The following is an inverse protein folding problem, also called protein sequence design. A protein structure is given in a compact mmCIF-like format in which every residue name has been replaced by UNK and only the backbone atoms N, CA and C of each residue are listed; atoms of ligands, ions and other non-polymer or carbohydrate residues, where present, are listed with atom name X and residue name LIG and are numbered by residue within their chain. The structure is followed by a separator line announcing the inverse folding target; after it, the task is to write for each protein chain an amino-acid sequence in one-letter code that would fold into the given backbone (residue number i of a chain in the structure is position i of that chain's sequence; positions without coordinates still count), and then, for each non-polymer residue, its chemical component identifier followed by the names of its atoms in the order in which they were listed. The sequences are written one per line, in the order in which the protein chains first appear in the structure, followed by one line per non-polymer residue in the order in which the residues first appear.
data_IF_587052051994
#
_entry.id   IF_587052051994
#
_cell.length_a   1.000
_cell.length_b   1.000
_cell.length_c   1.000
_cell.angle_alpha   90.00
_cell.angle_beta   90.00
_cell.angle_gamma   90.00
#
_symmetry.space_group_name_H-M   'P 1'
#
loop_
_entity.id
_entity.type
_entity.pdbx_description
1 polymer ?
#
# COMPACT_ATOMS: atom_id res chain seq x y z
N UNK A 1 -0.07 -11.71 15.96
CA UNK A 1 -0.93 -11.91 14.91
C UNK A 1 -1.58 -10.89 14.19
N UNK A 2 -2.74 -10.25 14.38
CA UNK A 2 -3.39 -9.54 13.60
C UNK A 2 -2.28 -8.03 13.30
N UNK A 3 -1.70 -7.30 13.94
CA UNK A 3 -0.88 -6.64 13.47
C UNK A 3 0.37 -7.47 12.69
N UNK A 4 0.94 -8.35 12.38
CA UNK A 4 1.64 -8.82 11.25
C UNK A 4 1.37 -8.67 10.36
N UNK A 5 2.35 -7.76 9.25
CA UNK A 5 2.18 -7.54 7.39
C UNK A 5 2.63 -8.91 7.23
N UNK A 6 1.64 -8.61 6.15
CA UNK A 6 1.38 -9.22 4.51
C UNK A 6 1.79 -8.52 3.51
N UNK A 7 2.80 -8.47 3.00
CA UNK A 7 2.97 -7.69 1.87
C UNK A 7 3.05 -6.26 2.57
N UNK A 8 3.79 -6.09 3.47
CA UNK A 8 3.58 -4.41 4.11
C UNK A 8 2.44 -4.04 4.97
N UNK A 9 1.58 -4.79 4.37
CA UNK A 9 -0.12 -4.50 5.28
C UNK A 9 -0.41 -5.48 6.45
N UNK A 10 -0.51 -4.87 7.74
CA UNK A 10 -1.06 -5.53 8.78
C UNK A 10 -2.36 -6.63 8.20
N UNK A 11 -2.16 -7.76 8.58
CA UNK A 11 -3.43 -8.60 8.70
C UNK A 11 -4.64 -8.55 8.54
N UNK A 12 -4.86 -7.74 10.21
CA UNK A 12 -6.13 -6.74 10.37
C UNK A 12 -6.67 -5.93 9.06
N UNK A 13 -5.52 -5.03 8.78
CA UNK A 13 -6.20 -4.39 7.94
C UNK A 13 -6.41 -4.96 6.41
N UNK A 14 -6.21 -6.32 6.14
CA UNK A 14 -6.84 -7.06 5.05
C UNK A 14 -7.92 -7.74 5.77
N UNK A 15 -8.00 -8.18 6.68
CA UNK A 15 -9.49 -8.50 6.94
C UNK A 15 -10.57 -7.73 6.99
N UNK A 16 -10.50 -6.56 7.45
CA UNK A 16 -11.54 -5.25 7.71
C UNK A 16 -11.72 -4.36 6.35
N UNK A 17 -10.46 -4.79 5.63
CA UNK A 17 -11.08 -4.56 4.06
C UNK A 17 -12.07 -5.69 3.22
N UNK A 18 -11.55 -6.50 3.15
CA UNK A 18 -12.94 -7.83 2.92
C UNK A 18 -13.64 -7.26 3.85
N UNK A 19 -14.03 -7.46 5.04
CA UNK A 19 -15.07 -7.60 5.54
C UNK A 19 -16.28 -6.00 4.71
N UNK A 20 -15.32 -4.99 5.03
CA UNK A 20 -15.91 -3.75 4.03
C UNK A 20 -16.55 -4.05 2.87
N UNK A 21 -15.73 -4.69 1.73
CA UNK A 21 -16.26 -4.81 0.44
C UNK A 21 -17.28 -6.36 0.28
N UNK A 22 -17.40 -6.74 1.46
CA UNK A 22 -18.70 -7.81 1.91
C UNK A 22 -19.88 -6.57 2.38
N UNK A 23 -20.01 -5.30 2.83
CA UNK A 23 -20.71 -4.62 2.90
C UNK A 23 -20.70 -3.86 4.16
N UNK A 24 -20.04 -4.68 5.43
CA UNK A 24 -19.91 -4.10 6.38
C UNK A 24 -19.31 -2.89 6.82
N UNK A 25 -20.01 -1.70 7.09
CA UNK A 25 -19.93 -0.50 7.15
C UNK A 25 -19.54 -0.08 8.44
N UNK A 26 -19.45 -0.79 9.47
CA UNK A 26 -19.32 -0.35 11.07
C UNK A 26 -18.84 -1.37 11.96
N UNK A 27 -17.57 -0.96 12.37
CA UNK A 27 -16.65 -1.58 13.09
C UNK A 27 -16.67 -0.83 14.61
N UNK A 28 -16.51 -2.23 15.75
CA UNK A 28 -15.87 -1.86 16.87
C UNK A 28 -15.03 -2.55 17.48
N UNK A 29 -13.97 -2.01 17.94
CA UNK A 29 -12.25 -2.65 18.21
C UNK A 29 -12.44 -2.69 19.89
N UNK A 30 -11.76 -3.33 19.44
CA UNK A 30 -11.59 -4.15 21.17
C UNK A 30 -10.28 -4.25 21.13
N UNK A 31 -9.11 -3.68 22.00
CA UNK A 31 -7.87 -3.96 21.83
C UNK A 31 -7.36 -3.04 23.18
N UNK A 32 -5.81 -3.86 23.50
CA UNK A 32 -5.31 -3.15 24.82
C UNK A 32 -4.51 -2.12 24.10
N UNK A 33 -5.26 -1.07 25.00
CA UNK A 33 -4.39 0.52 25.00
C UNK A 33 -3.31 0.76 24.02
N UNK A 34 -2.17 -0.36 24.63
CA UNK A 34 -0.76 0.12 23.82
C UNK A 34 -1.13 0.18 22.26
N UNK A 35 -2.04 -0.87 21.60
CA UNK A 35 -1.87 -1.25 20.53
C UNK A 35 -3.11 -0.52 19.73
N UNK A 36 -4.18 0.43 20.46
CA UNK A 36 -4.74 1.05 20.01
C UNK A 36 -4.84 2.12 18.52
N UNK A 37 -3.53 2.82 18.86
CA UNK A 37 -3.24 3.75 17.13
C UNK A 37 -2.70 3.06 16.48
N UNK A 38 -2.13 1.77 16.35
CA UNK A 38 -1.63 0.95 16.08
C UNK A 38 -2.53 0.17 14.88
N UNK A 39 -3.85 -0.01 15.74
CA UNK A 39 -4.88 -0.91 14.94
C UNK A 39 -5.95 -0.52 14.69
N UNK A 40 -6.26 1.07 15.03
CA UNK A 40 -7.00 1.71 14.13
C UNK A 40 -6.59 2.11 12.67
N UNK A 41 -5.14 1.95 12.50
CA UNK A 41 -4.77 2.43 10.80
C UNK A 41 -5.39 1.23 10.10
N UNK A 42 -5.75 0.18 10.32
CA UNK A 42 -5.91 -1.05 9.92
C UNK A 42 -7.39 -0.78 9.09
N UNK A 43 -7.81 -0.03 9.96
CA UNK A 43 -9.66 0.31 9.22
C UNK A 43 -9.83 1.41 8.01
N UNK A 44 -10.85 0.67 6.94
CA UNK A 44 -10.96 1.60 5.97
C UNK A 44 -11.27 3.08 6.36
N UNK A 45 -10.80 4.40 5.95
CA UNK A 45 -11.21 5.84 6.42
C UNK A 45 -12.76 5.89 6.38
N UNK A 46 -13.36 5.16 5.14
CA UNK A 46 -14.64 5.78 5.05
C UNK A 46 -15.74 5.23 6.41
N UNK A 47 -15.33 4.01 7.11
CA UNK A 47 -15.95 3.20 8.01
C UNK A 47 -16.07 4.04 9.67
N UNK A 48 -17.31 3.61 9.86
CA UNK A 48 -17.81 4.25 11.29
C UNK A 48 -17.05 3.17 12.24
N UNK A 49 -16.15 3.61 12.53
CA UNK A 49 -15.14 2.83 13.56
C UNK A 49 -15.44 3.62 15.31
N UNK A 50 -15.96 3.06 16.31
CA UNK A 50 -16.02 2.69 17.33
C UNK A 50 -14.71 1.75 18.49
N UNK A 51 -14.31 2.51 19.15
CA UNK A 51 -13.58 1.89 19.82
C UNK A 51 -13.25 1.73 21.46
N UNK A 52 -13.33 0.25 22.19
CA UNK A 52 -13.38 0.44 23.64
C UNK A 52 -12.31 -0.09 24.23
N UNK A 53 -11.75 0.37 25.39
CA UNK A 53 -10.82 -0.79 26.45
C UNK A 53 -11.73 -1.56 26.79
N UNK A 54 -11.12 -2.47 27.08
CA UNK A 54 -11.23 -4.01 27.54
C UNK A 54 -12.20 -4.03 28.90
N UNK A 55 -12.28 -2.96 30.00
CA UNK A 55 -13.08 -2.91 30.81
C UNK A 55 -13.96 -2.00 30.72
N UNK A 56 -14.10 -1.47 29.77
CA UNK A 56 -15.78 -0.50 29.51
C UNK A 56 -16.27 -1.32 28.14
N UNK A 57 -15.86 -2.27 27.51
CA UNK A 57 -16.29 -3.32 26.34
C UNK A 57 -17.99 -3.85 26.41
N UNK A 58 -18.76 -3.31 27.73
CA UNK A 58 -20.19 -4.06 27.63
C UNK A 58 -21.05 -2.55 27.70
N UNK A 59 -20.44 -1.81 28.64
CA UNK A 59 -21.64 -0.59 27.79
C UNK A 59 -21.56 0.35 27.08
N UNK A 60 -19.93 0.56 25.92
CA UNK A 60 -19.61 0.70 24.56
C UNK A 60 -20.31 0.13 23.92
N UNK A 61 -19.91 -1.16 24.03
CA UNK A 61 -20.43 -2.02 22.63
C UNK A 61 -22.21 -2.55 22.68
N UNK A 62 -23.38 -2.07 24.20
CA UNK A 62 -24.01 -1.50 24.20
C UNK A 62 -25.32 -0.86 23.30
N UNK A 63 -24.29 0.49 23.55
CA UNK A 63 -24.57 1.76 22.72
C UNK A 63 -24.19 1.53 21.30
N UNK A 64 -23.16 0.99 21.00
CA UNK A 64 -22.87 0.94 19.61
C UNK A 64 -23.77 0.03 18.78
N UNK A 65 -24.03 -1.08 19.32
CA UNK A 65 -25.38 -1.56 18.97
C UNK A 65 -26.59 -1.09 19.15
N UNK A 66 -27.02 -0.31 19.72
CA UNK A 66 -28.33 0.24 19.99
C UNK A 66 -28.24 1.14 18.89
N UNK A 67 -27.48 2.22 18.52
CA UNK A 67 -27.33 2.91 17.31
C UNK A 67 -27.33 2.38 15.69
N UNK A 68 -27.54 1.03 15.85
CA UNK A 68 -27.51 0.59 14.35
C UNK A 68 -28.40 0.51 13.81
N UNK A 69 -29.00 0.41 12.33
CA UNK A 69 -30.54 0.42 11.76
C UNK A 69 -30.65 -1.07 11.95
N UNK A 70 -32.18 -0.81 12.21
CA UNK A 70 -33.23 -1.93 12.56
C UNK A 70 -32.53 -2.83 11.40
N UNK A 71 -32.51 -2.62 10.49
CA UNK A 71 -31.82 -3.79 9.48
C UNK A 71 -30.65 -4.59 9.57
N UNK A 72 -29.82 -4.10 10.15
CA UNK A 72 -28.61 -4.83 10.62
C UNK A 72 -28.78 -5.94 11.97
N UNK A 73 -29.37 -7.16 11.22
CA UNK A 73 -29.70 -8.20 12.31
C UNK A 73 -28.24 -8.97 12.83
N UNK A 74 -27.33 -8.84 11.98
CA UNK A 74 -26.39 -9.94 12.27
C UNK A 74 -24.94 -8.96 12.61
N UNK A 75 -24.41 -9.27 13.32
CA UNK A 75 -22.99 -8.99 13.86
C UNK A 75 -21.96 -10.57 13.74
N UNK A 76 -20.92 -9.61 13.03
CA UNK A 76 -19.73 -10.39 12.97
C UNK A 76 -18.59 -9.95 14.00
N UNK A 77 -18.32 -11.09 14.68
CA UNK A 77 -17.54 -11.45 15.59
C UNK A 77 -16.10 -11.75 15.75
N UNK A 78 -15.12 -11.03 15.64
CA UNK A 78 -13.26 -11.63 15.48
C UNK A 78 -12.73 -11.65 16.70
N UNK A 79 -12.83 -13.23 16.58
CA UNK A 79 -11.44 -13.57 18.12
C UNK A 79 -10.39 -14.36 17.67
N UNK A 80 -9.70 -14.37 16.48
CA UNK A 80 -8.40 -14.76 16.24
C UNK A 80 -8.32 -14.00 14.65
N UNK A 81 -7.02 -14.35 15.04
CA UNK A 81 -6.33 -13.64 13.08
C UNK A 81 -6.90 -14.91 12.23
N UNK A 82 -7.52 -13.95 11.00
CA UNK A 82 -8.18 -14.68 9.91
C UNK A 82 -8.10 -14.08 8.99
N UNK A 83 -8.09 -14.69 7.76
CA UNK A 83 -7.68 -14.34 6.55
C UNK A 83 -9.41 -15.04 5.28
N UNK A 84 -9.82 -13.51 5.15
CA UNK A 84 -11.18 -13.65 3.94
C UNK A 84 -10.46 -14.34 2.49
N UNK A 85 -10.29 -15.56 2.00
CA UNK A 85 -10.34 -15.81 0.50
C UNK A 85 -10.57 -15.27 -0.29
N UNK A 86 -10.23 -13.73 -1.58
CA UNK A 86 -10.70 -13.17 -2.25
C UNK A 86 -11.35 -14.04 -3.56
N UNK A 87 -10.93 -15.18 -3.86
CA UNK A 87 -11.53 -16.18 -4.47
C UNK A 87 -12.54 -16.48 -4.39
N UNK A 88 -14.03 -17.27 -4.67
CA UNK A 88 -14.79 -17.97 -4.63
C UNK A 88 -14.69 -19.29 -4.16
N UNK A 89 -14.83 -19.97 -3.18
CA UNK A 89 -14.13 -21.21 -2.84
C UNK A 89 -14.78 -22.48 -3.15
N UNK A 90 -14.74 -23.35 -3.72
CA UNK A 90 -16.02 -24.99 -3.79
C UNK A 90 -15.75 -25.70 -3.03
N UNK A 91 -16.68 -25.67 -2.71
CA UNK A 91 -17.32 -26.21 -1.07
C UNK A 91 -16.70 -27.86 -1.42
N UNK A 92 -16.97 -28.44 -2.46
CA UNK A 92 -16.62 -29.37 -2.75
C UNK A 92 -15.50 -29.81 -3.06
N UNK A 93 -14.61 -29.09 -2.41
CA UNK A 93 -12.90 -29.04 -2.61
C UNK A 93 -12.10 -29.43 -1.32
N UNK A 94 -13.38 -29.63 -0.32
CA UNK A 94 -12.67 -29.80 0.94
C UNK A 94 -12.87 -31.08 1.61
N UNK A 95 -12.23 -31.96 1.92
CA UNK A 95 -11.92 -33.37 2.26
C UNK A 95 -12.06 -33.43 4.20
N UNK A 96 -12.84 -33.57 4.78
CA UNK A 96 -12.65 -33.52 6.42
C UNK A 96 -14.41 -32.55 6.75
N UNK A 97 -13.73 -32.53 8.08
CA UNK A 97 -14.37 -31.71 9.26
C UNK A 97 -14.20 -29.81 8.79
N UNK A 98 -15.58 -29.27 8.97
CA UNK A 98 -14.76 -28.07 8.99
C UNK A 98 -14.07 -27.33 9.98
N UNK A 99 -12.84 -26.34 9.75
CA UNK A 99 -11.79 -25.79 10.85
C UNK A 99 -12.52 -24.48 10.78
N UNK A 100 -12.74 -24.27 12.23
CA UNK A 100 -13.19 -22.64 12.67
C UNK A 100 -12.72 -21.80 12.27
N UNK A 101 -12.57 -20.76 11.88
CA UNK A 101 -11.54 -19.60 11.82
C UNK A 101 -11.57 -18.62 12.84
N UNK A 102 -11.93 -18.29 13.61
CA UNK A 102 -12.27 -17.87 14.77
C UNK A 102 -12.77 -16.45 14.49
N UNK A 103 -14.03 -16.12 13.64
CA UNK A 103 -14.89 -15.77 13.04
C UNK A 103 -15.99 -16.12 13.29
N UNK A 104 -17.18 -15.46 13.70
CA UNK A 104 -18.52 -16.09 13.99
C UNK A 104 -19.36 -14.89 13.66
N UNK A 105 -20.73 -15.14 13.28
CA UNK A 105 -21.84 -14.26 13.12
C UNK A 105 -23.19 -14.77 14.21
N UNK A 106 -23.51 -13.60 14.94
CA UNK A 106 -24.10 -13.46 16.13
C UNK A 106 -25.61 -12.98 15.94
N UNK A 107 -26.46 -12.90 16.13
CA UNK A 107 -27.43 -12.10 16.29
C UNK A 107 -27.34 -11.34 17.22
N UNK A 108 -27.59 -9.62 16.63
CA UNK A 108 -27.58 -8.36 17.10
C UNK A 108 -28.34 -8.61 18.15
N UNK A 109 -29.65 -8.69 18.79
CA UNK A 109 -30.88 -9.13 19.93
C UNK A 109 -30.03 -9.85 21.03
N UNK A 110 -29.16 -10.94 20.46
CA UNK A 110 -28.71 -12.15 21.40
C UNK A 110 -27.80 -11.55 22.22
N UNK A 111 -27.13 -10.80 21.19
CA UNK A 111 -25.74 -9.95 22.08
C UNK A 111 -25.88 -9.01 22.67
N UNK A 112 -27.07 -8.00 22.23
CA UNK A 112 -27.11 -7.17 23.33
C UNK A 112 -28.05 -7.61 24.60
N UNK A 113 -29.17 -8.23 24.21
CA UNK A 113 -29.67 -9.31 25.68
C UNK A 113 -28.71 -10.23 26.56
N UNK A 114 -27.57 -10.39 25.90
CA UNK A 114 -26.26 -10.89 27.04
C UNK A 114 -25.59 -9.82 27.62
N UNK A 115 -25.70 -9.06 26.99
CA UNK A 115 -24.57 -7.44 27.85
C UNK A 115 -24.70 -7.05 29.42
N UNK A 116 -24.40 -7.99 30.34
CA UNK A 116 -24.31 -7.44 31.44
C UNK A 116 -23.40 -7.17 31.87
N UNK A 117 -22.91 -6.89 33.49
CA UNK A 117 -21.70 -6.78 34.44
C UNK A 117 -20.51 -8.50 34.39
N UNK A 118 -21.51 -9.39 34.16
CA UNK A 118 -20.60 -10.93 33.76
C UNK A 118 -20.49 -11.63 32.77
N UNK A 119 -20.74 -10.32 31.47
CA UNK A 119 -20.75 -11.09 30.44
C UNK A 119 -19.40 -11.60 29.52
N UNK A 120 -19.59 -12.81 29.45
CA UNK A 120 -18.10 -13.57 29.27
C UNK A 120 -18.10 -13.56 27.39
N UNK A 121 -17.40 -12.78 26.22
CA UNK A 121 -17.57 -13.28 25.13
C UNK A 121 -17.19 -14.67 24.69
N UNK A 122 -16.22 -15.29 24.68
CA UNK A 122 -15.67 -16.51 24.84
C UNK A 122 -17.15 -18.07 25.22
N UNK A 123 -17.76 -17.78 26.38
CA UNK A 123 -18.65 -18.58 26.52
C UNK A 123 -20.27 -17.90 25.94
N UNK A 124 -20.43 -16.88 25.42
CA UNK A 124 -21.23 -16.28 24.70
C UNK A 124 -21.48 -17.20 23.32
N UNK A 125 -20.24 -17.05 22.57
CA UNK A 125 -19.98 -17.79 21.03
C UNK A 125 -20.25 -18.83 21.06
N UNK A 126 -20.15 -20.04 21.94
CA UNK A 126 -20.44 -21.83 22.27
C UNK A 126 -21.61 -21.55 21.99
N UNK A 127 -22.48 -20.74 22.88
CA UNK A 127 -24.13 -21.09 22.97
C UNK A 127 -24.61 -19.73 21.86
N UNK A 128 -24.48 -19.41 21.09
CA UNK A 128 -24.83 -18.17 20.16
C UNK A 128 -23.88 -18.11 19.01
N UNK A 129 -23.03 -18.09 18.78
CA UNK A 129 -22.02 -18.46 17.61
C UNK A 129 -22.21 -18.87 16.49
N UNK A 130 -22.63 -18.65 15.14
CA UNK A 130 -22.37 -19.52 14.50
C UNK A 130 -20.78 -19.29 13.94
N UNK A 131 -19.66 -20.47 13.64
CA UNK A 131 -18.69 -20.28 13.02
C UNK A 131 -18.72 -20.25 11.78
N UNK A 132 -17.96 -18.99 10.95
CA UNK A 132 -17.14 -19.41 9.72
C UNK A 132 -16.19 -20.23 9.63
N UNK A 133 -16.02 -21.24 8.81
CA UNK A 133 -15.16 -21.89 8.48
C UNK A 133 -14.72 -21.98 7.24
N UNK A 134 -13.37 -22.77 7.35
CA UNK A 134 -12.39 -23.11 6.06
C UNK A 134 -13.36 -23.27 4.66
N UNK A 135 -14.81 -24.19 4.55
CA UNK A 135 -15.27 -24.26 3.79
C UNK A 135 -16.68 -22.59 3.23
N UNK A 136 -16.52 -21.82 4.33
CA UNK A 136 -17.04 -20.37 4.06
C UNK A 136 -16.06 -19.69 3.32
N UNK A 137 -15.03 -19.76 3.33
CA UNK A 137 -13.54 -18.85 2.41
C UNK A 137 -13.32 -18.26 3.85
N UNK A 138 -13.17 -18.61 5.52
CA UNK A 138 -12.53 -17.93 5.97
C UNK A 138 -11.67 -18.76 6.64
N UNK A 139 -10.29 -18.61 7.05
CA UNK A 139 -9.69 -18.99 7.58
C UNK A 139 -8.54 -18.48 8.49
N UNK A 140 -8.52 -19.45 9.72
CA UNK A 140 -7.77 -19.43 10.70
C UNK A 140 -5.68 -19.21 9.88
N UNK A 141 -5.25 -17.82 11.06
CA UNK A 141 -4.43 -17.64 11.01
C UNK A 141 -3.41 -18.29 11.69
N UNK A 142 -2.44 -19.41 12.25
CA UNK A 142 -2.13 -19.48 13.57
C UNK A 142 -0.92 -19.03 13.74
N UNK A 143 0.11 -18.81 12.70
CA UNK A 143 1.28 -19.47 12.04
C UNK A 143 1.59 -18.26 11.35
N UNK A 144 3.04 -17.51 11.40
CA UNK A 144 4.26 -17.22 10.17
C UNK A 144 3.75 -17.73 8.75
N UNK A 145 3.67 -19.23 9.26
CA UNK A 145 4.13 -20.23 7.73
C UNK A 145 3.09 -20.31 7.15
N UNK A 146 1.75 -20.34 7.79
CA UNK A 146 0.34 -19.93 7.48
C UNK A 146 0.19 -18.70 6.79
N UNK A 147 0.63 -17.37 7.13
CA UNK A 147 0.57 -16.77 6.65
C UNK A 147 0.80 -16.33 5.31
N UNK A 148 2.48 -16.89 5.60
CA UNK A 148 3.25 -16.64 3.78
C UNK A 148 2.36 -17.61 2.81
N UNK A 149 2.00 -18.66 3.13
CA UNK A 149 0.70 -19.43 2.38
C UNK A 149 -0.29 -18.76 2.14
N UNK A 150 -0.79 -17.41 2.58
CA UNK A 150 -1.81 -16.49 2.08
C UNK A 150 -0.94 -15.72 1.22
N UNK A 151 0.01 -15.06 1.23
CA UNK A 151 0.51 -14.08 0.72
C UNK A 151 0.51 -14.15 -0.73
N UNK A 152 0.87 -15.27 -1.57
CA UNK A 152 0.46 -15.43 -3.20
C UNK A 152 -1.14 -15.14 -3.58
N UNK A 153 -2.15 -16.12 -2.56
CA UNK A 153 -3.22 -15.56 -2.99
C UNK A 153 -4.14 -14.06 -2.57
N UNK A 154 -3.55 -13.62 -1.68
CA UNK A 154 -3.76 -12.44 -1.53
C UNK A 154 -3.39 -11.16 -2.51
N UNK A 155 -2.04 -11.11 -2.63
CA UNK A 155 -1.35 -10.67 -3.87
C UNK A 155 -2.24 -10.82 -5.04
N UNK A 156 -2.88 -12.24 -5.45
CA UNK A 156 -3.45 -12.19 -7.17
C UNK A 156 -4.66 -11.59 -6.81
N UNK A 157 -5.62 -11.56 -5.52
CA UNK A 157 -6.90 -10.93 -5.27
C UNK A 157 -6.70 -9.49 -5.94
N UNK A 158 -5.43 -8.62 -5.25
CA UNK A 158 -5.15 -7.38 -5.40
C UNK A 158 -5.09 -7.14 -7.09
N UNK A 159 -4.49 -7.67 -7.50
CA UNK A 159 -4.18 -7.74 -9.08
C UNK A 159 -5.43 -8.10 -9.62
N UNK A 160 -6.24 -9.06 -9.37
CA UNK A 160 -7.12 -9.26 -10.15
C UNK A 160 -8.67 -8.20 -9.95
N UNK A 161 -8.60 -7.44 -8.94
CA UNK A 161 -9.24 -6.46 -8.54
C UNK A 161 -8.85 -5.19 -9.42
N UNK A 162 -7.76 -5.04 -9.78
CA UNK A 162 -6.91 -3.89 -10.73
C UNK A 162 -7.09 -3.98 -11.92
N UNK A 163 -6.95 -5.80 -12.41
CA UNK A 163 -7.47 -5.70 -13.93
C UNK A 163 -8.93 -5.90 -14.01
N UNK A 164 -9.89 -5.79 -13.24
CA UNK A 164 -11.18 -5.51 -13.32
C UNK A 164 -11.63 -4.36 -13.24
N UNK A 165 -10.51 -3.13 -12.99
CA UNK A 165 -11.18 -1.92 -12.82
C UNK A 165 -9.90 -1.51 -14.11
N UNK A 166 -9.63 -2.11 -15.36
CA UNK A 166 -9.27 -1.57 -16.28
C UNK A 166 -7.85 -2.11 -16.43
N UNK A 167 -7.03 -2.10 -15.41
CA UNK A 167 -5.41 -1.72 -15.41
C UNK A 167 -4.71 -3.43 -16.05
N UNK A 168 -4.00 -3.61 -17.05
CA UNK A 168 -3.04 -3.93 -17.78
C UNK A 168 -1.86 -4.82 -17.11
N UNK A 169 -1.76 -6.05 -16.73
CA UNK A 169 -1.02 -6.87 -15.88
C UNK A 169 -0.32 -7.56 -16.79
N UNK A 170 0.81 -7.32 -16.68
CA UNK A 170 1.63 -8.56 -17.61
C UNK A 170 2.10 -9.88 -17.09
N UNK A 171 2.36 -9.80 -15.62
CA UNK A 171 3.14 -10.49 -14.69
C UNK A 171 2.52 -10.66 -13.72
N UNK A 172 1.51 -11.43 -13.77
CA UNK A 172 0.93 -11.66 -11.83
C UNK A 172 1.83 -12.52 -11.01
N UNK A 173 3.06 -13.00 -11.61
CA UNK A 173 3.59 -13.64 -10.46
C UNK A 173 4.55 -12.84 -10.45
N UNK A 174 5.01 -11.71 -10.78
CA UNK A 174 6.06 -10.62 -10.57
C UNK A 174 5.46 -9.40 -10.89
N UNK A 175 4.63 -9.25 -10.25
CA UNK A 175 3.68 -7.72 -9.70
C UNK A 175 3.64 -7.71 -8.35
N UNK A 176 3.82 -6.70 -7.37
CA UNK A 176 3.86 -6.90 -6.40
C UNK A 176 2.56 -5.72 -6.00
N UNK A 177 1.55 -4.76 -5.55
CA UNK A 177 0.79 -4.23 -5.32
C UNK A 177 -0.05 -4.21 -3.68
N UNK A 178 0.03 -3.44 -2.56
CA UNK A 178 -0.80 -3.44 -1.89
C UNK A 178 -2.23 -2.97 -1.66
N UNK A 179 -3.04 -3.42 -0.69
CA UNK A 179 -4.28 -2.94 -1.32
C UNK A 179 -4.75 -1.60 -1.26
N UNK A 180 -3.82 -0.87 -0.18
CA UNK A 180 -3.60 0.29 -0.36
C UNK A 180 -3.70 1.73 -1.52
N UNK A 181 -3.19 1.12 -2.54
CA UNK A 181 -2.56 1.59 -3.78
C UNK A 181 -3.53 1.74 -4.58
N UNK A 182 -4.39 3.01 -4.72
CA UNK A 182 -4.55 3.09 -6.43
C UNK A 182 -4.19 3.23 -7.45
N UNK A 183 -4.95 2.48 -9.00
CA UNK A 183 -4.58 2.62 -10.19
C UNK A 183 -5.57 2.97 -11.07
N UNK A 184 -5.03 3.62 -11.84
CA UNK A 184 -6.48 4.26 -12.85
C UNK A 184 -6.77 3.38 -13.91
N UNK A 185 -7.55 3.36 -14.46
CA UNK A 185 -7.94 2.79 -15.64
C UNK A 185 -7.22 3.07 -16.88
N UNK A 186 -6.80 2.06 -18.07
CA UNK A 186 -5.72 1.97 -18.81
C UNK A 186 -4.48 2.03 -18.92
N UNK A 187 -3.72 2.41 -17.29
CA UNK A 187 -2.56 2.10 -16.94
C UNK A 187 -1.99 0.36 -17.11
N UNK A 188 -0.92 0.42 -17.41
CA UNK A 188 0.05 -0.79 -17.58
C UNK A 188 1.16 -1.06 -16.48
N UNK A 189 0.69 -2.35 -15.92
CA UNK A 189 2.04 -2.56 -15.26
C UNK A 189 2.73 -3.65 -15.22
N UNK A 190 4.20 -3.73 -16.14
CA UNK A 190 5.38 -4.32 -16.52
C UNK A 190 5.54 -5.22 -15.27
N UNK A 191 6.89 -6.26 -15.68
CA UNK A 191 7.12 -7.34 -14.93
C UNK A 191 8.31 -6.16 -13.74
N UNK A 192 7.72 -7.04 -12.49
CA UNK A 192 8.88 -6.41 -11.45
C UNK A 192 8.72 -5.00 -10.96
N UNK A 193 7.32 -4.94 -11.41
CA UNK A 193 6.49 -3.50 -11.13
C UNK A 193 6.25 -3.81 -8.90
N UNK A 194 6.86 -2.80 -8.45
CA UNK A 194 6.20 -3.05 -6.82
C UNK A 194 5.50 -2.07 -6.36
N UNK A 195 4.46 -1.80 -5.57
CA UNK A 195 3.63 -0.16 -5.69
C UNK A 195 3.66 -0.43 -4.49
N UNK A 196 3.25 0.21 -3.06
CA UNK A 196 3.38 0.26 -2.26
C UNK A 196 2.71 1.64 -1.57
N UNK A 197 2.21 1.64 0.00
CA UNK A 197 1.79 2.80 0.77
C UNK A 197 0.88 3.51 0.35
N UNK A 198 0.55 4.88 0.39
CA UNK A 198 -0.29 5.42 -0.35
C UNK A 198 0.14 5.86 -1.38
N UNK A 199 0.64 4.95 -2.69
CA UNK A 199 0.82 5.28 -3.86
C UNK A 199 -0.51 5.91 -4.51
N UNK A 200 -0.89 6.24 -5.58
CA UNK A 200 -1.97 6.61 -6.68
C UNK A 200 -1.51 6.85 -7.78
N UNK A 201 -1.59 6.21 -8.67
CA UNK A 201 -0.96 6.53 -10.10
C UNK A 201 -2.68 6.56 -10.85
N UNK A 202 -2.54 8.00 -11.61
CA UNK A 202 -3.61 8.01 -12.72
C UNK A 202 -3.71 7.29 -13.68
N UNK A 203 -4.55 7.18 -14.52
CA UNK A 203 -4.89 6.92 -15.24
C UNK A 203 -3.79 7.16 -16.91
N UNK A 204 -3.78 6.18 -17.71
CA UNK A 204 -3.40 5.77 -18.43
C UNK A 204 -1.70 5.41 -18.92
N UNK A 205 -1.00 5.59 -17.54
CA UNK A 205 0.36 5.16 -17.24
C UNK A 205 0.96 3.96 -17.76
N UNK A 206 2.27 3.86 -17.55
CA UNK A 206 3.14 2.66 -17.89
C UNK A 206 3.90 2.47 -16.79
N UNK A 207 3.97 1.79 -15.92
CA UNK A 207 4.90 1.91 -14.96
C UNK A 207 5.38 -0.23 -14.62
N UNK A 208 7.07 0.22 -14.63
CA UNK A 208 7.73 -0.70 -14.96
C UNK A 208 8.79 -0.66 -16.39
N UNK A 209 9.56 -1.96 -16.85
CA UNK A 209 9.86 -3.04 -15.94
C UNK A 209 10.28 -2.76 -14.62
N UNK A 210 10.58 -3.35 -13.20
CA UNK A 210 11.59 -3.13 -12.45
C UNK A 210 11.55 -1.63 -11.84
N UNK A 211 10.69 -1.31 -11.35
CA UNK A 211 9.86 -0.16 -11.00
C UNK A 211 9.05 -0.41 -9.52
N UNK A 212 9.76 0.78 -8.00
CA UNK A 212 9.68 0.84 -7.29
C UNK A 212 8.86 2.05 -6.70
N UNK A 213 7.75 2.09 -6.59
CA UNK A 213 7.01 3.44 -5.91
C UNK A 213 6.36 2.94 -4.58
N UNK A 214 6.61 3.95 -3.53
CA UNK A 214 6.25 4.12 -2.39
C UNK A 214 5.86 5.25 -2.20
N UNK A 215 4.44 5.39 -1.53
CA UNK A 215 4.20 6.87 -1.43
C UNK A 215 4.12 8.00 -2.30
N UNK A 216 3.99 7.71 -3.46
CA UNK A 216 3.95 8.73 -4.98
C UNK A 216 2.77 8.67 -5.54
N UNK A 217 2.31 10.21 -5.51
CA UNK A 217 1.57 10.35 -6.81
C UNK A 217 1.89 10.65 -8.25
N UNK A 218 1.35 9.99 -8.75
CA UNK A 218 1.69 10.17 -10.45
C UNK A 218 0.57 10.53 -11.50
N UNK A 219 0.72 11.86 -12.30
CA UNK A 219 -0.26 12.18 -13.35
C UNK A 219 -0.17 11.29 -14.29
N UNK A 220 -1.59 11.31 -15.03
CA UNK A 220 -2.29 10.64 -16.48
C UNK A 220 -0.84 10.93 -17.09
N UNK A 221 -1.23 9.29 -18.30
CA UNK A 221 -0.14 9.14 -19.06
C UNK A 221 1.55 9.14 -18.93
N UNK A 222 2.01 8.60 -17.56
CA UNK A 222 3.27 9.09 -17.26
C UNK A 222 3.95 7.88 -17.25
N UNK A 223 5.24 7.76 -17.40
CA UNK A 223 6.10 6.63 -17.64
C UNK A 223 7.05 6.18 -16.63
N UNK A 224 6.95 5.06 -15.94
CA UNK A 224 8.22 5.20 -14.48
C UNK A 224 8.62 3.95 -15.50
N UNK A 225 10.20 4.20 -15.50
CA UNK A 225 10.66 3.09 -15.96
C UNK A 225 12.02 2.56 -15.68
N UNK A 226 12.36 1.04 -14.96
CA UNK A 226 13.28 0.44 -13.98
C UNK A 226 14.23 1.67 -13.15
N UNK A 227 12.93 2.36 -12.03
CA UNK A 227 13.68 3.51 -11.52
C UNK A 227 12.73 3.38 -10.01
N UNK A 228 13.09 3.89 -8.78
CA UNK A 228 12.54 4.35 -7.58
C UNK A 228 12.29 5.45 -7.44
N UNK A 229 11.27 5.70 -6.98
CA UNK A 229 10.19 6.57 -5.80
C UNK A 229 10.09 6.71 -4.82
N UNK A 230 9.92 7.39 -3.65
CA UNK A 230 9.78 7.68 -2.50
C UNK A 230 9.01 9.46 -2.43
N UNK A 231 8.21 8.84 -1.53
CA UNK A 231 7.21 10.29 -0.88
C UNK A 231 7.45 11.08 -2.16
N UNK A 232 7.13 11.06 -3.28
CA UNK A 232 7.03 12.22 -4.07
C UNK A 232 5.70 12.57 -4.89
N UNK A 233 5.68 13.78 -5.69
CA UNK A 233 4.66 13.88 -6.68
C UNK A 233 5.30 13.75 -8.08
N UNK A 234 4.84 12.76 -9.15
CA UNK A 234 5.10 13.26 -10.79
C UNK A 234 3.59 13.95 -11.48
N UNK A 235 3.97 14.61 -12.26
CA UNK A 235 2.79 15.54 -13.18
C UNK A 235 2.78 13.94 -14.31
N UNK A 236 1.70 14.94 -14.51
CA UNK A 236 1.23 14.37 -16.17
C UNK A 236 1.99 14.11 -17.43
N UNK A 237 2.03 13.17 -17.84
CA UNK A 237 2.72 13.09 -19.26
C UNK A 237 4.40 13.41 -19.07
N UNK A 238 4.89 12.66 -18.43
CA UNK A 238 6.21 12.76 -17.85
C UNK A 238 6.58 11.68 -18.08
N UNK A 239 8.27 11.57 -18.00
CA UNK A 239 8.81 10.37 -18.28
C UNK A 239 9.78 10.47 -17.03
N UNK A 240 10.35 9.20 -16.18
CA UNK A 240 11.08 9.06 -15.56
C UNK A 240 12.08 7.64 -15.37
N UNK A 241 13.29 7.46 -15.97
CA UNK A 241 14.17 6.95 -16.39
C UNK A 241 13.98 6.86 -17.43
N UNK A 242 15.27 5.30 -17.82
CA UNK A 242 15.80 3.94 -16.92
C UNK A 242 16.58 4.37 -15.98
N UNK A 243 16.30 4.13 -14.36
CA UNK A 243 17.57 3.93 -13.67
C UNK A 243 17.40 5.62 -12.78
N UNK A 244 16.52 6.29 -12.94
CA UNK A 244 16.41 7.43 -12.02
C UNK A 244 15.83 6.82 -10.80
N UNK A 245 16.37 7.63 -9.63
CA UNK A 245 16.28 7.63 -8.59
C UNK A 245 15.48 9.37 -7.85
N UNK A 246 14.34 8.97 -7.30
CA UNK A 246 13.50 9.94 -7.00
C UNK A 246 13.28 9.75 -5.47
N UNK A 247 14.36 10.71 -4.65
CA UNK A 247 14.10 11.11 -3.22
C UNK A 247 12.78 11.54 -2.94
N UNK A 248 12.62 11.51 -1.44
CA UNK A 248 11.63 12.11 -0.55
C UNK A 248 11.36 13.92 -0.81
N UNK A 249 10.22 14.40 -0.69
CA UNK A 249 9.79 15.92 -1.01
C UNK A 249 10.27 16.31 -2.37
N UNK A 250 10.50 15.51 -3.08
CA UNK A 250 10.56 15.98 -4.48
C UNK A 250 8.96 15.76 -5.17
N UNK A 251 9.13 16.96 -6.27
CA UNK A 251 8.45 17.48 -7.08
C UNK A 251 8.41 17.53 -8.43
N UNK A 252 7.88 16.32 -9.55
CA UNK A 252 8.20 16.65 -10.62
C UNK A 252 7.29 17.50 -11.68
N UNK A 253 7.39 18.08 -12.03
CA UNK A 253 6.25 18.32 -13.18
C UNK A 253 5.94 18.08 -14.24
N UNK A 254 4.86 18.44 -14.76
CA UNK A 254 4.25 17.90 -16.39
C UNK A 254 4.89 17.87 -17.12
N UNK A 255 5.40 17.25 -18.50
CA UNK A 255 5.74 16.41 -19.66
C UNK A 255 7.35 17.13 -19.53
N UNK A 256 8.14 16.72 -18.07
CA UNK A 256 9.23 16.55 -17.86
C UNK A 256 9.90 15.30 -18.31
N UNK A 257 11.08 14.74 -18.57
CA UNK A 257 11.63 14.11 -18.68
C UNK A 257 12.82 13.89 -18.09
N UNK A 258 12.84 13.14 -16.89
CA UNK A 258 13.45 12.90 -15.93
C UNK A 258 14.54 11.28 -16.61
N UNK A 259 15.45 11.43 -17.06
CA UNK A 259 15.99 10.26 -17.92
C UNK A 259 16.61 9.22 -17.11
N UNK A 260 18.46 8.63 -17.68
CA UNK A 260 18.88 7.59 -16.83
C UNK A 260 19.80 8.39 -16.07
N UNK A 261 19.82 7.65 -15.25
CA UNK A 261 20.85 7.51 -13.69
C UNK A 261 21.08 9.18 -13.53
N UNK A 262 19.85 9.77 -13.57
CA UNK A 262 19.09 10.82 -12.89
C UNK A 262 18.71 10.82 -11.38
N UNK A 263 19.43 11.81 -10.54
CA UNK A 263 18.57 11.67 -8.81
C UNK A 263 17.87 13.01 -8.58
N UNK A 264 16.88 12.99 -8.03
CA UNK A 264 16.43 14.32 -7.30
C UNK A 264 16.19 14.36 -5.88
N UNK A 265 16.64 14.96 -5.23
CA UNK A 265 15.91 15.22 -4.48
C UNK A 265 15.62 16.20 -3.27
N UNK A 266 14.40 16.20 -2.43
CA UNK A 266 13.61 17.26 -2.03
C UNK A 266 13.66 18.86 -2.83
N UNK A 267 13.36 18.63 -4.39
CA UNK A 267 13.37 19.09 -5.35
C UNK A 267 11.86 19.62 -6.05
N UNK A 268 11.65 20.84 -6.52
CA UNK A 268 10.58 20.93 -7.53
C UNK A 268 11.37 21.45 -9.03
N UNK A 269 11.06 20.19 -9.77
CA UNK A 269 10.90 20.25 -11.21
C UNK A 269 9.59 21.08 -11.94
N UNK A 270 10.11 22.53 -12.72
CA UNK A 270 9.35 22.83 -13.87
C UNK A 270 8.59 21.85 -14.80
N UNK A 271 7.16 22.35 -15.60
CA UNK A 271 7.15 21.96 -16.31
C UNK A 271 7.80 21.87 -17.60
N UNK A 272 7.75 21.12 -18.54
CA UNK A 272 8.69 20.44 -19.64
C UNK A 272 9.78 20.75 -19.49
N UNK A 273 10.29 20.60 -18.11
CA UNK A 273 12.05 20.03 -18.27
C UNK A 273 12.39 18.84 -18.93
N UNK A 274 13.70 19.31 -19.14
CA UNK A 274 15.06 17.79 -19.86
C UNK A 274 16.01 17.83 -18.80
N UNK A 275 15.57 16.46 -17.98
CA UNK A 275 17.03 15.88 -17.12
C UNK A 275 17.51 14.72 -18.02
N UNK A 276 18.38 14.88 -19.32
CA UNK A 276 18.68 13.60 -19.63
C UNK A 276 19.01 12.59 -18.84
N UNK A 277 20.14 13.00 -18.49
CA UNK A 277 21.42 12.04 -17.91
C UNK A 277 22.14 12.24 -16.90
N UNK A 278 22.74 11.62 -16.71
CA UNK A 278 23.99 11.74 -15.31
C UNK A 278 23.73 13.14 -14.73
N UNK A 279 22.47 13.41 -13.80
CA UNK A 279 22.72 14.62 -13.40
C UNK A 279 21.78 13.88 -11.88
N UNK A 280 22.90 15.02 -10.54
CA UNK A 280 21.81 14.92 -9.78
C UNK A 280 21.47 16.60 -9.35
N UNK A 281 20.21 16.45 -9.00
CA UNK A 281 19.69 17.63 -8.51
C UNK A 281 18.93 17.48 -6.96
N UNK A 282 19.34 18.75 -6.04
CA UNK A 282 19.58 18.92 -4.40
C UNK A 282 18.99 19.73 -4.01
N UNK A 283 17.95 20.06 -3.12
CA UNK A 283 17.27 20.95 -2.24
C UNK A 283 17.35 21.96 -3.60
N UNK A 284 16.84 22.19 -4.74
CA UNK A 284 16.65 23.12 -5.14
C UNK A 284 15.12 23.57 -6.20
N UNK A 285 14.97 24.60 -6.09
CA UNK A 285 13.92 25.19 -7.17
C UNK A 285 14.19 25.17 -8.51
N UNK A 286 13.42 24.33 -9.71
CA UNK A 286 14.20 24.73 -11.07
C UNK A 286 12.86 24.92 -11.81
N UNK A 287 13.01 25.58 -12.45
CA UNK A 287 11.96 26.59 -13.47
C UNK A 287 11.08 25.68 -14.78
N UNK A 288 10.62 26.02 -15.31
CA UNK A 288 10.28 25.33 -16.40
C UNK A 288 10.87 25.57 -17.68
N UNK A 289 11.09 24.20 -18.82
CA UNK A 289 11.39 24.61 -20.01
C UNK A 289 12.95 24.62 -19.47
N UNK A 290 13.46 23.97 -18.96
CA UNK A 290 15.08 23.79 -18.74
C UNK A 290 15.30 22.59 -19.77
N UNK A 291 16.85 22.93 -19.59
CA UNK A 291 17.49 21.98 -20.30
C UNK A 291 18.80 21.32 -19.70
N UNK A 292 19.31 20.28 -18.92
CA UNK A 292 20.21 20.01 -18.52
C UNK A 292 21.27 19.26 -19.43
N UNK A 293 22.57 19.88 -19.25
CA UNK A 293 23.81 19.24 -19.70
C UNK A 293 24.37 18.64 -18.43
N UNK A 294 23.78 17.55 -18.04
CA UNK A 294 24.69 17.03 -17.01
C UNK A 294 25.49 17.05 -15.94
N UNK A 295 25.77 16.82 -14.68
CA UNK A 295 26.25 17.23 -13.92
C UNK A 295 25.52 17.37 -12.60
N UNK A 296 25.70 18.25 -11.51
CA UNK A 296 25.00 18.51 -9.74
C UNK A 296 25.17 19.75 -9.94
N UNK A 297 23.67 19.84 -9.75
CA UNK A 297 22.73 21.39 -9.75
C UNK A 297 22.25 20.78 -8.25
N UNK A 298 22.81 22.47 -7.31
CA UNK A 298 22.36 22.79 -6.08
C UNK A 298 22.03 23.86 -5.70
N UNK A 299 21.97 24.88 -7.03
CA UNK A 299 20.95 26.55 -7.06
C UNK A 299 20.19 26.59 -7.54
N UNK A 300 18.99 27.18 -7.48
CA UNK A 300 17.70 27.49 -8.13
C UNK A 300 18.42 27.54 -9.63
N UNK A 301 17.02 27.01 -10.80
CA UNK A 301 17.62 27.53 -12.04
C UNK A 301 16.64 28.53 -12.50
N UNK A 302 16.70 29.98 -13.21
CA UNK A 302 15.16 30.11 -13.79
C UNK A 302 14.89 29.85 -14.92
N UNK A 303 13.81 29.93 -15.59
CA UNK A 303 12.84 29.40 -16.56
C UNK A 303 13.65 29.69 -17.77
N UNK A 304 13.31 28.57 -18.60
CA UNK A 304 13.94 28.54 -19.80
C UNK A 304 15.74 28.72 -19.74
N UNK A 305 16.58 28.40 -18.98
CA UNK A 305 17.77 28.49 -18.80
C UNK A 305 18.27 27.37 -19.50
N UNK A 306 20.00 27.30 -20.00
CA UNK A 306 20.40 26.25 -19.97
C UNK A 306 21.62 25.87 -18.67
N UNK A 307 21.11 24.82 -17.72
CA UNK A 307 22.03 24.53 -17.08
C UNK A 307 23.36 23.55 -17.18
N UNK A 308 24.15 23.95 -16.75
CA UNK A 308 25.29 23.13 -17.24
C UNK A 308 26.32 23.08 -16.21
N UNK A 309 26.41 22.27 -15.24
CA UNK A 309 26.62 21.68 -13.72
C UNK A 309 27.90 20.79 -14.09
N UNK A 310 28.90 20.91 -14.96
CA UNK A 310 29.90 19.76 -15.32
C UNK A 310 31.17 20.68 -15.54
N UNK A 311 32.10 20.43 -14.68
CA UNK A 311 33.42 20.67 -14.82
C UNK A 311 34.52 20.79 -15.89
N UNK A 312 35.22 21.58 -16.35
CA UNK A 312 36.11 21.05 -16.94
C UNK A 312 37.17 19.66 -17.27
N UNK A 313 37.33 18.81 -17.67
CA UNK A 313 37.80 17.80 -17.34
C UNK A 313 39.28 18.39 -17.19
N UNK A 314 39.95 17.82 -16.35
CA UNK A 314 41.24 18.42 -16.19
C UNK A 314 42.08 16.85 -15.97
N UNK A 315 43.23 16.50 -16.69
CA UNK A 315 43.99 15.28 -17.08
C UNK A 315 45.07 15.99 -15.97
N UNK A 316 45.17 15.25 -15.04
CA UNK A 316 46.31 15.54 -13.99
C UNK A 316 47.73 14.60 -14.52
N UNK A 317 48.63 15.01 -14.98
CA UNK A 317 49.64 13.77 -15.42
C UNK A 317 50.47 13.42 -14.01
N UNK A 318 50.79 12.01 -14.44
CA UNK A 318 51.63 11.48 -13.32
C UNK A 318 50.69 11.60 -11.82
N UNK A 319 49.43 12.07 -11.95
CA UNK A 319 48.93 12.06 -10.30
C UNK A 319 48.98 10.77 -9.85
N UNK A 320 48.91 9.44 -10.28
CA UNK A 320 49.07 7.98 -9.61
C UNK A 320 50.57 8.09 -9.17
N UNK A 321 51.57 8.46 -9.77
CA UNK A 321 53.00 7.99 -9.25
C UNK A 321 53.70 9.20 -8.39
N UNK A 322 52.53 10.88 -8.66
CA UNK A 322 52.52 11.67 -7.18
C UNK A 322 52.21 11.21 -5.84
N UNK A 323 50.98 10.07 -6.31
CA UNK A 323 49.94 9.96 -5.00
C UNK A 323 50.42 8.56 -4.85
N UNK A 324 51.44 7.58 -4.17
CA UNK A 324 51.75 6.39 -4.27
C UNK A 324 51.00 5.98 -3.43
N UNK A 325 49.64 5.25 -3.65
CA UNK A 325 48.78 4.54 -3.08
C UNK A 325 49.71 3.13 -2.75
N UNK A 326 49.24 3.14 -1.42
CA UNK A 326 50.20 2.13 -0.79
C UNK A 326 49.66 0.95 -1.12
N UNK A 327 50.27 -0.17 -1.29
CA UNK A 327 49.46 -1.18 -2.15
C UNK A 327 49.38 -1.90 -0.70
N UNK A 328 47.64 -2.32 -0.49
CA UNK A 328 47.46 -3.68 0.71
C UNK A 328 48.31 -4.57 0.26
#
# INVERSE_FOLDING_TARGET
MMLQAIMGTPLLAWLTRSLAAGGVGRFFLVCHERFLSEARQCFPGDCDLSCAKLEETADQLHVFLSTADEQEEDVIVVTGPAVIDPFAVDEDSFSGAPVESGVSAVSRQALMDALDDTFIFTDFLKDHGVPYTDRDGVYAVCSMQQLAEWQPLLSRGVLYNLAAAGVSIWDYSNTYVEPTVFVGAGTELLPGTVLRGTTSIADGCTIGPNSYLENVKVGEGTKVNASQVYDSEIGSDTTVGPFAYVRPGSRIGSHVRCGDFVEVKNSTIGDGTKIAHLTYVGDSDVGKNINFGCGTVTDDVPPAALAIARARQQNKRDWANRHKLKEK
#
